data_IF_803988103742
#
_entry.id   IF_803988103742
#
_cell.length_a   1.000
_cell.length_b   1.000
_cell.length_c   1.000
_cell.angle_alpha   90.00
_cell.angle_beta   90.00
_cell.angle_gamma   90.00
#
_symmetry.space_group_name_H-M   'P 1'
#
loop_
_entity.id
_entity.type
_entity.pdbx_description
1 polymer ?
#
# COMPACT_ATOMS: atom_id res chain seq x y z
N UNK A 1 7.11 0.60 -16.97
CA UNK A 1 6.36 1.83 -17.95
C UNK A 1 5.36 1.37 -19.00
N UNK A 2 5.35 -0.21 -19.62
CA UNK A 2 5.17 -1.18 -20.43
C UNK A 2 3.14 -0.94 -20.20
N UNK A 3 2.86 -1.21 -18.95
CA UNK A 3 1.57 -1.75 -18.16
C UNK A 3 1.16 -0.11 -18.32
N UNK A 4 1.36 0.79 -17.99
CA UNK A 4 0.83 2.04 -17.84
C UNK A 4 0.08 2.65 -19.19
N UNK A 5 0.54 2.16 -19.99
CA UNK A 5 0.23 2.48 -21.85
C UNK A 5 -0.50 1.24 -22.41
N UNK A 6 -0.16 -0.09 -21.99
CA UNK A 6 -1.33 -0.89 -21.62
C UNK A 6 -3.09 -0.77 -21.33
N UNK A 7 -2.86 -0.19 -20.17
CA UNK A 7 -4.09 0.29 -19.11
C UNK A 7 -4.63 1.27 -19.56
N UNK A 8 -4.08 2.48 -19.96
CA UNK A 8 -4.52 3.57 -20.87
C UNK A 8 -5.17 3.45 -22.11
N UNK A 9 -4.81 2.40 -22.68
CA UNK A 9 -5.31 1.73 -24.44
C UNK A 9 -6.51 1.06 -24.05
N UNK A 10 -6.39 0.07 -22.88
CA UNK A 10 -7.59 -0.69 -22.98
C UNK A 10 -8.91 0.32 -22.14
N UNK A 11 -8.05 1.38 -21.41
CA UNK A 11 -9.46 2.59 -21.13
C UNK A 11 -9.74 3.10 -21.72
N UNK A 12 -8.99 3.37 -22.88
CA UNK A 12 -9.43 4.26 -23.99
C UNK A 12 -10.43 3.31 -25.23
N UNK A 13 -9.90 2.51 -25.60
CA UNK A 13 -10.65 0.89 -26.39
C UNK A 13 -11.95 1.04 -25.52
N UNK A 14 -12.35 0.77 -24.53
CA UNK A 14 -13.19 1.13 -23.97
C UNK A 14 -14.31 2.23 -24.07
N UNK A 15 -13.58 3.55 -23.87
CA UNK A 15 -14.55 4.75 -23.74
C UNK A 15 -14.90 4.50 -25.46
N UNK A 16 -14.09 4.58 -26.20
CA UNK A 16 -14.41 4.40 -27.69
C UNK A 16 -15.55 3.49 -28.08
N UNK A 17 -16.00 2.19 -27.32
CA UNK A 17 -17.03 1.07 -27.27
C UNK A 17 -18.23 2.01 -26.76
N UNK A 18 -18.07 2.26 -25.68
CA UNK A 18 -19.12 3.14 -25.23
C UNK A 18 -20.01 4.09 -25.52
N UNK A 19 -19.34 5.05 -26.54
CA UNK A 19 -19.18 5.91 -27.17
C UNK A 19 -20.58 5.50 -28.47
N UNK A 20 -19.68 4.56 -28.97
CA UNK A 20 -20.38 3.68 -30.44
C UNK A 20 -21.50 2.67 -30.20
N UNK A 21 -20.86 1.99 -29.35
CA UNK A 21 -22.20 0.84 -29.24
C UNK A 21 -23.38 0.70 -28.27
N UNK A 22 -22.93 1.71 -27.27
CA UNK A 22 -23.97 1.62 -26.24
C UNK A 22 -25.64 2.53 -26.48
N UNK A 23 -25.61 3.37 -27.53
CA UNK A 23 -26.61 4.08 -27.76
C UNK A 23 -27.58 3.15 -28.60
N UNK A 24 -27.01 1.94 -28.83
CA UNK A 24 -28.33 1.36 -29.32
C UNK A 24 -28.79 -0.18 -28.65
N UNK A 25 -28.54 -0.28 -27.44
CA UNK A 25 -28.51 -1.73 -26.50
C UNK A 25 -29.86 -1.09 -25.98
N UNK A 26 -30.39 -1.75 -25.15
CA UNK A 26 -31.53 -1.81 -23.95
C UNK A 26 -30.96 -0.96 -22.75
N UNK A 27 -32.03 -0.60 -21.85
CA UNK A 27 -31.84 0.10 -20.55
C UNK A 27 -30.84 -0.83 -19.69
N UNK A 28 -31.30 -2.17 -19.75
CA UNK A 28 -30.96 -2.59 -18.62
C UNK A 28 -29.59 -3.06 -19.35
N UNK A 29 -28.66 -3.22 -20.76
CA UNK A 29 -27.91 -3.76 -20.94
C UNK A 29 -26.83 -2.43 -20.69
N UNK A 30 -27.19 -1.61 -20.98
CA UNK A 30 -26.56 0.16 -20.58
C UNK A 30 -26.14 -0.21 -19.17
N UNK A 31 -27.34 -0.60 -18.30
CA UNK A 31 -27.27 -0.34 -16.62
C UNK A 31 -25.80 -1.41 -16.67
N UNK A 32 -25.84 -2.72 -16.64
CA UNK A 32 -25.06 -3.50 -16.20
C UNK A 32 -23.54 -3.01 -17.27
N UNK A 33 -23.91 -2.72 -18.23
CA UNK A 33 -22.06 -2.44 -18.87
C UNK A 33 -22.41 -1.35 -17.89
N UNK A 34 -22.28 -0.13 -17.77
CA UNK A 34 -21.97 1.39 -16.86
C UNK A 34 -21.47 0.27 -14.85
N UNK A 35 -22.53 -0.84 -15.21
CA UNK A 35 -21.71 -1.26 -13.79
C UNK A 35 -20.62 -2.06 -13.90
N UNK A 36 -19.95 -2.59 -15.20
CA UNK A 36 -18.93 -3.16 -15.32
C UNK A 36 -17.39 -2.40 -15.25
N UNK A 37 -17.72 -1.35 -16.36
CA UNK A 37 -17.02 -0.59 -16.31
C UNK A 37 -16.64 0.36 -15.04
N UNK A 38 -17.53 0.11 -13.94
CA UNK A 38 -17.48 0.64 -12.64
C UNK A 38 -16.29 -0.01 -11.63
N UNK A 39 -16.99 -1.33 -11.54
CA UNK A 39 -15.96 -2.32 -11.14
C UNK A 39 -14.79 -2.53 -12.02
N UNK A 40 -14.20 -2.09 -13.23
CA UNK A 40 -13.02 -2.73 -14.16
C UNK A 40 -11.88 -1.37 -13.58
N UNK A 41 -12.71 -0.04 -13.72
CA UNK A 41 -12.00 1.37 -13.55
C UNK A 41 -11.53 0.97 -11.67
N UNK A 42 -12.75 0.65 -11.01
CA UNK A 42 -12.28 0.22 -9.45
C UNK A 42 -11.52 -0.54 -9.07
N UNK A 43 -11.30 -1.82 -9.77
CA UNK A 43 -9.84 -2.51 -9.85
C UNK A 43 -8.48 -2.25 -10.03
N UNK A 44 -8.35 -1.72 -11.04
CA UNK A 44 -7.43 -0.64 -11.81
C UNK A 44 -6.68 0.23 -11.06
N UNK A 45 -7.57 1.04 -10.19
CA UNK A 45 -7.16 2.15 -9.19
C UNK A 45 -6.95 1.32 -7.58
N UNK A 46 -7.69 0.35 -7.17
CA UNK A 46 -7.15 -0.41 -6.38
C UNK A 46 -5.65 -1.26 -6.16
N UNK A 47 -5.40 -1.61 -7.62
CA UNK A 47 -4.26 -2.37 -7.98
C UNK A 47 -3.17 -1.50 -7.70
N UNK A 48 -3.25 -0.18 -8.16
CA UNK A 48 -2.53 0.44 -8.58
C UNK A 48 -2.09 1.40 -7.12
N UNK A 49 -3.14 2.00 -6.00
CA UNK A 49 -3.21 2.28 -4.56
C UNK A 49 -2.66 1.11 -3.74
N UNK A 50 -3.15 -0.42 -4.40
CA UNK A 50 -2.01 -1.26 -3.48
C UNK A 50 -0.61 -1.00 -3.36
N UNK A 51 0.02 -0.32 -5.09
CA UNK A 51 1.50 -1.29 -4.82
C UNK A 51 2.25 0.48 -4.09
N UNK A 52 1.64 1.87 -4.75
CA UNK A 52 1.74 2.93 -4.43
C UNK A 52 0.53 3.65 -3.68
N UNK A 53 1.03 3.66 -2.54
CA UNK A 53 -0.39 4.84 -1.65
C UNK A 53 -0.59 6.01 -1.95
N UNK A 54 0.71 6.94 -2.43
CA UNK A 54 0.61 8.17 -2.79
C UNK A 54 -0.08 8.42 -4.20
N UNK A 55 -0.17 7.04 -4.63
CA UNK A 55 -1.97 7.15 -6.03
C UNK A 55 -2.87 7.45 -5.00
N UNK A 56 -3.49 6.69 -4.07
CA UNK A 56 -4.43 7.48 -3.17
C UNK A 56 -4.92 8.47 -3.63
N UNK A 57 -3.87 9.87 -2.81
CA UNK A 57 -4.06 10.80 -2.57
C UNK A 57 -4.52 12.13 -4.05
N UNK A 58 -3.83 11.33 -5.22
CA UNK A 58 -4.68 11.60 -6.34
C UNK A 58 -5.83 11.03 -6.76
N UNK A 59 -5.94 9.66 -6.59
CA UNK A 59 -7.21 8.91 -7.11
C UNK A 59 -7.92 9.44 -6.57
N UNK A 60 -8.23 9.41 -5.03
CA UNK A 60 -9.73 9.80 -4.18
C UNK A 60 -10.41 11.05 -4.84
N UNK A 61 -9.43 12.44 -4.84
CA UNK A 61 -10.32 13.33 -5.25
C UNK A 61 -10.79 13.43 -6.74
N UNK A 62 -9.82 12.97 -7.57
CA UNK A 62 -10.54 12.54 -8.81
C UNK A 62 -11.76 11.57 -9.09
N UNK A 63 -11.96 10.40 -8.32
CA UNK A 63 -13.08 9.98 -7.95
C UNK A 63 -14.10 10.70 -7.39
N UNK A 64 -14.10 11.45 -6.30
CA UNK A 64 -15.05 12.41 -5.96
C UNK A 64 -15.65 13.36 -6.68
N UNK A 65 -14.44 14.29 -7.79
CA UNK A 65 -14.66 14.85 -8.48
C UNK A 65 -15.62 14.05 -9.87
N UNK A 66 -15.06 12.94 -10.43
CA UNK A 66 -16.04 12.38 -11.18
C UNK A 66 -17.47 11.66 -11.02
N UNK A 67 -17.49 11.34 -9.25
CA UNK A 67 -18.68 10.89 -8.85
C UNK A 67 -19.81 11.91 -9.02
N UNK A 68 -19.25 13.11 -8.21
CA UNK A 68 -20.19 14.43 -8.10
C UNK A 68 -20.96 14.95 -9.48
N UNK A 69 -19.72 14.87 -10.30
CA UNK A 69 -20.10 15.14 -11.70
C UNK A 69 -21.34 14.43 -12.71
N UNK A 70 -20.96 12.98 -12.32
CA UNK A 70 -21.89 11.69 -12.69
C UNK A 70 -22.92 11.87 -11.93
N UNK A 71 -23.18 12.24 -10.66
CA UNK A 71 -24.39 12.48 -9.77
C UNK A 71 -25.28 13.56 -10.02
N UNK A 72 -24.40 14.75 -10.76
CA UNK A 72 -25.06 15.52 -11.17
C UNK A 72 -25.93 15.46 -12.13
N UNK A 73 -25.48 14.85 -13.20
CA UNK A 73 -25.78 14.78 -14.49
C UNK A 73 -26.77 13.60 -14.56
N UNK A 74 -27.04 12.42 -13.89
CA UNK A 74 -27.86 11.42 -13.28
C UNK A 74 -28.72 11.29 -12.75
N UNK A 75 -29.07 12.70 -11.81
CA UNK A 75 -30.49 12.57 -10.30
C UNK A 75 -31.56 11.70 -11.23
N UNK A 76 -31.95 11.65 -11.83
CA UNK A 76 -33.28 11.06 -12.60
C UNK A 76 -32.88 9.37 -12.44
N UNK A 77 -31.75 8.68 -11.72
CA UNK A 77 -31.66 7.22 -11.14
C UNK A 77 -31.07 7.27 -10.45
N UNK A 78 -31.48 7.35 -9.15
CA UNK A 78 -30.86 7.41 -7.90
C UNK A 78 -30.18 5.92 -7.18
N UNK A 79 -31.01 4.54 -7.72
CA UNK A 79 -30.78 3.46 -7.49
C UNK A 79 -29.04 3.27 -8.24
N UNK A 80 -29.38 3.56 -9.22
CA UNK A 80 -27.74 3.17 -10.42
C UNK A 80 -26.60 3.70 -9.36
N UNK A 81 -26.91 4.91 -9.15
CA UNK A 81 -25.55 5.96 -8.34
C UNK A 81 -25.11 5.66 -7.25
N UNK A 82 -26.76 4.91 -6.25
CA UNK A 82 -26.18 4.56 -5.30
C UNK A 82 -24.83 2.90 -5.25
N UNK A 83 -25.51 2.22 -5.78
CA UNK A 83 -24.83 1.40 -6.50
C UNK A 83 -22.76 1.81 -6.44
N UNK A 84 -22.77 2.49 -7.78
CA UNK A 84 -21.44 2.93 -8.12
C UNK A 84 -20.72 3.72 -7.07
N UNK A 85 -21.04 4.47 -5.96
CA UNK A 85 -21.06 5.12 -5.13
C UNK A 85 -20.19 4.25 -3.87
N UNK A 86 -21.18 2.57 -3.66
CA UNK A 86 -21.33 1.54 -2.78
C UNK A 86 -19.64 1.08 -3.53
N UNK A 87 -19.72 0.96 -4.82
CA UNK A 87 -18.17 0.37 -5.26
C UNK A 87 -17.11 1.38 -4.82
N UNK A 88 -16.99 2.21 -4.90
CA UNK A 88 -16.13 3.07 -4.90
C UNK A 88 -15.77 3.09 -3.48
N UNK A 89 -17.06 3.06 -2.40
CA UNK A 89 -16.56 3.38 -0.57
C UNK A 89 -15.83 2.07 -0.46
N UNK A 90 -16.46 1.13 -0.48
CA UNK A 90 -16.13 -0.32 -0.38
C UNK A 90 -14.86 -0.36 -0.82
N UNK A 91 -14.21 -0.04 -1.96
CA UNK A 91 -12.76 -0.49 -2.50
C UNK A 91 -11.92 0.10 -1.98
N UNK A 92 -12.18 1.69 -1.19
CA UNK A 92 -11.36 2.90 -0.97
C UNK A 92 -10.90 2.22 0.80
N UNK A 93 -12.70 1.88 1.20
CA UNK A 93 -12.34 0.84 2.37
C UNK A 93 -11.50 -0.41 2.63
N UNK A 94 -11.65 -1.21 1.73
CA UNK A 94 -10.92 -2.18 1.44
C UNK A 94 -9.16 -1.49 1.27
N UNK A 95 -8.98 -0.88 0.66
CA UNK A 95 -7.18 -0.29 0.29
C UNK A 95 -6.84 0.38 1.61
N UNK A 96 -7.53 1.02 2.53
CA UNK A 96 -7.33 1.52 3.14
C UNK A 96 -7.34 0.70 4.71
N UNK A 97 -7.92 -0.40 5.04
CA UNK A 97 -8.13 -1.44 5.94
C UNK A 97 -6.53 -2.33 5.38
N UNK A 98 -6.30 -2.53 4.36
CA UNK A 98 -4.84 -3.36 4.11
C UNK A 98 -3.87 -2.66 4.37
N UNK A 99 -3.38 -1.50 3.65
CA UNK A 99 -2.64 -0.22 4.04
C UNK A 99 -1.88 -0.40 5.85
N UNK A 100 -3.11 -0.44 6.63
CA UNK A 100 -3.38 -0.32 8.05
C UNK A 100 -2.76 -1.54 8.73
N UNK A 101 -3.54 -2.58 8.31
CA UNK A 101 -3.16 -4.26 8.32
C UNK A 101 -1.46 -4.15 8.37
N UNK A 102 -1.04 -3.86 6.67
CA UNK A 102 0.40 -4.04 6.75
C UNK A 102 1.31 -3.25 7.39
N UNK A 103 1.00 -2.30 7.96
CA UNK A 103 1.57 -1.15 8.82
C UNK A 103 1.87 -1.76 10.39
N UNK A 104 0.30 -2.27 10.71
CA UNK A 104 0.48 -3.21 11.99
C UNK A 104 1.13 -4.39 12.05
N UNK A 105 0.84 -5.21 10.94
CA UNK A 105 1.95 -6.42 10.88
C UNK A 105 3.20 -6.28 11.14
N UNK A 106 3.81 -5.09 10.09
CA UNK A 106 5.11 -4.89 9.78
C UNK A 106 5.72 -4.20 11.25
N UNK A 107 5.16 -3.38 12.13
CA UNK A 107 5.31 -2.53 12.79
C UNK A 107 5.64 -3.68 14.34
N UNK A 108 4.56 -4.98 14.41
CA UNK A 108 4.45 -6.14 14.99
C UNK A 108 6.08 -6.85 14.61
N UNK A 109 6.11 -7.27 13.65
CA UNK A 109 7.50 -7.85 13.54
C UNK A 109 8.84 -7.21 13.93
N UNK A 110 9.02 -5.73 13.44
CA UNK A 110 9.88 -4.93 14.11
C UNK A 110 10.23 -4.89 15.49
N UNK A 111 8.88 -4.77 16.16
CA UNK A 111 8.79 -5.41 17.80
C UNK A 111 9.26 -6.35 18.41
N UNK A 112 8.87 -7.35 17.66
CA UNK A 112 9.54 -8.65 17.80
C UNK A 112 11.37 -8.72 17.57
N UNK A 113 11.45 -8.63 16.49
CA UNK A 113 13.07 -8.38 16.01
C UNK A 113 13.80 -7.72 17.16
N UNK A 114 13.49 -6.44 17.62
CA UNK A 114 13.58 -5.33 18.70
C UNK A 114 14.18 -5.91 19.79
N UNK A 115 13.09 -6.72 20.36
CA UNK A 115 13.03 -7.93 21.69
C UNK A 115 14.06 -8.57 21.77
N UNK A 116 14.39 -9.34 20.65
CA UNK A 116 15.70 -10.35 20.16
C UNK A 116 17.30 -9.59 20.64
N UNK A 117 16.64 -8.14 19.68
CA UNK A 117 18.28 -7.39 20.01
C UNK A 117 18.24 -6.73 21.30
N UNK A 118 17.72 -6.21 21.96
CA UNK A 118 17.54 -6.17 23.53
C UNK A 118 17.70 -7.21 24.38
N UNK A 119 17.06 -8.43 24.49
CA UNK A 119 17.87 -9.76 24.78
C UNK A 119 18.84 -10.29 24.53
N UNK A 120 19.71 -10.22 23.33
CA UNK A 120 21.03 -10.15 23.40
C UNK A 120 22.00 -9.49 23.69
N UNK A 121 21.51 -7.95 23.64
CA UNK A 121 21.77 -6.65 24.43
C UNK A 121 21.70 -7.15 25.99
N UNK A 122 21.11 -7.05 26.60
CA UNK A 122 21.06 -7.88 28.20
C UNK A 122 22.09 -8.79 28.20
N UNK A 123 22.26 -9.49 27.29
CA UNK A 123 22.81 -11.07 27.68
C UNK A 123 24.22 -10.90 28.06
N UNK A 124 24.98 -10.25 26.48
CA UNK A 124 26.16 -9.98 26.20
C UNK A 124 26.64 -8.54 26.45
N UNK A 125 25.95 -7.71 27.29
CA UNK A 125 26.63 -6.50 26.94
C UNK A 125 27.22 -5.35 25.88
N UNK A 126 26.39 -5.77 24.56
CA UNK A 126 26.90 -5.53 23.15
C UNK A 126 25.81 -5.65 22.23
N UNK A 127 25.48 -5.07 21.14
CA UNK A 127 24.88 -5.01 19.94
C UNK A 127 25.09 -6.23 19.21
N UNK A 128 23.79 -7.15 18.76
CA UNK A 128 24.69 -8.28 17.54
C UNK A 128 25.08 -7.36 16.79
N UNK A 129 26.07 -8.29 16.27
CA UNK A 129 26.50 -8.26 14.41
C UNK A 129 25.29 -8.55 13.58
N UNK A 130 25.51 -7.92 12.45
CA UNK A 130 24.43 -8.55 11.39
C UNK A 130 23.99 -10.31 11.28
N UNK A 131 25.55 -10.55 11.21
CA UNK A 131 25.64 -12.47 10.93
C UNK A 131 24.80 -12.42 12.66
N UNK A 132 25.55 -12.60 13.47
CA UNK A 132 24.73 -12.99 14.69
C UNK A 132 23.08 -12.74 14.47
N UNK A 133 22.98 -11.34 14.73
CA UNK A 133 21.11 -11.55 14.20
C UNK A 133 20.47 -12.34 13.42
N UNK A 134 21.18 -12.36 12.15
CA UNK A 134 20.53 -12.99 11.13
C UNK A 134 20.74 -14.42 11.60
N UNK A 135 21.84 -15.37 11.98
CA UNK A 135 21.90 -16.33 12.73
C UNK A 135 20.61 -16.88 13.76
N UNK A 136 20.65 -15.93 14.20
CA UNK A 136 19.04 -15.86 15.09
C UNK A 136 17.87 -16.35 14.65
N UNK A 137 17.73 -15.60 13.68
CA UNK A 137 16.25 -15.30 12.55
C UNK A 137 16.40 -16.53 11.48
N UNK A 138 17.30 -16.91 11.05
CA UNK A 138 17.40 -17.95 10.23
C UNK A 138 18.08 -19.30 10.16
N UNK A 139 19.28 -19.05 10.80
CA UNK A 139 19.93 -20.43 11.38
C UNK A 139 20.80 -20.44 9.97
N UNK A 140 21.16 -19.49 9.21
CA UNK A 140 21.92 -19.49 7.96
C UNK A 140 23.08 -18.74 8.11
N UNK A 141 22.37 -17.09 8.78
CA UNK A 141 23.23 -15.91 8.43
C UNK A 141 23.26 -15.30 7.76
N UNK A 142 22.82 -15.44 6.56
CA UNK A 142 22.10 -14.92 5.00
C UNK A 142 20.88 -14.26 5.59
N UNK A 143 20.62 -12.79 4.81
CA UNK A 143 19.62 -12.02 5.25
C UNK A 143 18.48 -12.83 5.35
N UNK A 144 17.54 -13.08 6.16
CA UNK A 144 16.22 -13.80 5.98
C UNK A 144 15.21 -13.12 4.95
N UNK A 145 14.74 -14.10 4.49
CA UNK A 145 13.70 -13.30 3.87
C UNK A 145 12.54 -12.73 3.54
N UNK A 146 12.26 -12.82 4.96
CA UNK A 146 11.20 -11.93 5.78
C UNK A 146 11.58 -10.80 5.96
N UNK A 147 13.05 -10.10 6.23
CA UNK A 147 13.44 -9.14 6.61
C UNK A 147 12.97 -8.36 4.77
N UNK A 148 13.62 -8.83 3.95
CA UNK A 148 13.55 -7.95 2.65
C UNK A 148 11.41 -8.28 2.34
N UNK A 149 11.64 -8.64 2.83
CA UNK A 149 9.98 -8.61 2.29
C UNK A 149 8.85 -7.60 3.08
N UNK A 150 9.45 -7.34 4.63
CA UNK A 150 8.93 -6.28 5.42
C UNK A 150 9.88 -5.00 5.81
N UNK A 151 10.72 -5.04 4.72
CA UNK A 151 11.54 -3.49 4.89
C UNK A 151 11.91 -3.55 5.96
N UNK A 152 12.63 -4.24 7.02
CA UNK A 152 13.60 -4.29 7.99
C UNK A 152 14.74 -4.05 7.94
N UNK A 153 15.24 -3.14 8.85
CA UNK A 153 16.78 -2.54 8.32
C UNK A 153 17.27 -2.55 9.62
N UNK A 154 18.51 -3.34 9.49
CA UNK A 154 19.60 -3.80 10.40
C UNK A 154 20.69 -2.93 10.28
N UNK A 155 21.31 -1.81 10.68
CA UNK A 155 22.75 -1.07 10.15
C UNK A 155 23.51 -1.58 11.08
N UNK A 156 24.89 -1.55 11.32
CA UNK A 156 25.86 -1.42 12.43
C UNK A 156 27.17 -0.58 11.60
N UNK A 157 27.16 0.34 12.32
CA UNK A 157 28.10 1.29 11.49
C UNK A 157 29.76 0.99 11.60
N UNK A 158 30.49 1.32 10.17
CA UNK A 158 32.13 0.78 10.74
C UNK A 158 32.76 1.89 11.48
N UNK A 159 33.38 1.33 13.08
CA UNK A 159 34.04 1.93 14.38
C UNK A 159 33.19 2.51 15.04
N UNK A 160 31.80 2.32 14.80
CA UNK A 160 30.30 2.69 15.95
C UNK A 160 29.47 1.57 15.92
N UNK A 161 30.40 0.45 16.82
CA UNK A 161 29.75 -0.67 17.39
C UNK A 161 28.21 -0.93 18.23
N UNK A 162 28.49 0.28 19.06
CA UNK A 162 27.34 0.79 19.91
C UNK A 162 26.14 1.88 19.63
N UNK A 163 26.07 1.93 18.34
CA UNK A 163 24.80 2.46 18.57
C UNK A 163 24.73 1.82 16.56
N UNK A 164 23.75 0.72 17.03
CA UNK A 164 23.11 0.43 15.54
C UNK A 164 21.80 1.11 15.64
N UNK A 165 21.44 1.21 13.65
CA UNK A 165 20.50 1.53 12.98
C UNK A 165 19.65 0.53 12.97
N UNK A 166 18.70 0.80 13.86
CA UNK A 166 17.57 -0.59 13.34
C UNK A 166 15.96 0.31 13.13
N UNK A 167 15.27 -0.27 12.11
CA UNK A 167 14.26 0.06 11.92
C UNK A 167 13.64 -0.73 10.80
N UNK A 168 12.70 0.06 9.60
CA UNK A 168 11.76 -0.74 8.74
C UNK A 168 11.24 0.33 8.37
N UNK A 169 10.73 -0.07 6.69
CA UNK A 169 10.66 0.62 6.11
C UNK A 169 8.86 1.50 5.88
N UNK A 170 8.51 2.31 5.96
CA UNK A 170 7.15 2.47 5.79
C UNK A 170 6.29 1.84 4.39
N UNK A 171 4.59 1.86 4.78
CA UNK A 171 4.15 0.87 3.82
C UNK A 171 3.64 2.04 3.57
N UNK A 172 3.50 3.49 3.26
CA UNK A 172 2.63 3.96 3.13
C UNK A 172 3.91 4.92 1.71
N UNK A 173 5.12 5.10 2.10
CA UNK A 173 5.96 5.84 1.37
C UNK A 173 7.38 4.95 1.73
N UNK A 174 8.20 3.91 -0.05
CA UNK A 174 8.82 3.44 0.41
C UNK A 174 10.23 3.79 0.93
N UNK A 175 10.33 5.67 0.71
CA UNK A 175 11.41 6.34 0.83
C UNK A 175 11.74 6.75 2.66
N UNK A 176 10.34 6.72 3.16
CA UNK A 176 10.21 6.88 4.73
C UNK A 176 10.51 5.74 5.58
N UNK A 177 10.99 5.54 6.82
CA UNK A 177 11.29 4.51 7.68
C UNK A 177 11.58 5.47 8.91
N UNK A 178 11.04 4.11 9.66
CA UNK A 178 10.56 4.52 11.61
C UNK A 178 12.02 3.66 11.47
N UNK A 179 13.10 4.52 12.62
CA UNK A 179 13.87 4.14 13.25
C UNK A 179 13.85 3.84 14.42
N UNK A 180 14.17 2.96 15.29
CA UNK A 180 14.52 2.54 16.85
C UNK A 180 15.80 3.93 17.35
N UNK A 181 15.34 4.76 18.17
CA UNK A 181 16.41 4.94 18.92
C UNK A 181 16.48 4.60 20.57
N UNK A 182 18.16 3.76 20.30
CA UNK A 182 18.12 2.83 21.65
C UNK A 182 18.75 3.62 22.73
N UNK A 183 18.83 4.82 22.72
CA UNK A 183 19.15 6.03 23.77
C UNK A 183 18.03 6.20 24.22
N UNK A 184 17.06 6.71 23.77
CA UNK A 184 15.45 7.26 24.12
C UNK A 184 14.82 6.03 24.22
N UNK A 185 14.86 4.96 23.97
CA UNK A 185 13.64 3.60 23.64
C UNK A 185 12.48 4.14 23.34
N UNK A 186 12.86 4.32 22.25
CA UNK A 186 11.36 5.23 21.39
C UNK A 186 11.65 4.99 19.65
N UNK A 187 10.15 4.73 18.93
CA UNK A 187 10.35 4.93 17.88
C UNK A 187 10.37 6.48 17.25
N UNK A 188 11.51 6.75 16.12
CA UNK A 188 11.35 8.12 15.76
C UNK A 188 11.05 7.70 14.02
N UNK A 189 9.85 8.71 13.36
CA UNK A 189 9.83 8.82 12.16
C UNK A 189 11.00 9.83 11.39
N UNK A 190 11.47 8.64 10.43
CA UNK A 190 12.62 9.27 9.75
C UNK A 190 11.96 9.41 8.03
N UNK A 191 11.52 10.89 7.78
CA UNK A 191 11.47 11.05 6.26
C UNK A 191 12.55 11.37 5.38
N UNK A 192 12.57 10.92 4.26
CA UNK A 192 13.71 10.79 3.26
C UNK A 192 13.48 12.71 2.55
#
# INVERSE_FOLDING_TARGET
MMYIWLILGIIALCGIANIYLLPRQSPAVRAAWSLFWTLACAAVIAFMCYHFYDFLLIALPVACVIGLTAWWQQRKQPLRQWGKILIWALMFAGIFATHEYRAHARRAEAEAVLAQIQQFRALHRRFPSRQELFGIESGSGEVPQKWRNRGLIYIVPEGRPQAPLFGYRSTRNPFDAYLYDFDRNAWRFAPD
#
